data_IF_229412582177
#
_entry.id   IF_229412582177
#
_cell.length_a   1.000
_cell.length_b   1.000
_cell.length_c   1.000
_cell.angle_alpha   90.00
_cell.angle_beta   90.00
_cell.angle_gamma   90.00
#
_symmetry.space_group_name_H-M   'P 1'
#
loop_
_entity.id
_entity.type
_entity.pdbx_description
1 polymer ?
#
# COMPACT_ATOMS: atom_id res chain seq x y z
N UNK A 1 39.30 16.84 -45.93
CA UNK A 1 39.15 18.15 -45.13
C UNK A 1 38.98 16.63 -43.71
N UNK A 2 39.35 16.30 -42.71
CA UNK A 2 39.36 15.66 -41.53
C UNK A 2 37.90 15.97 -40.44
N UNK A 3 37.41 15.20 -39.76
CA UNK A 3 36.12 15.61 -38.65
C UNK A 3 36.63 14.61 -37.39
N UNK A 4 36.63 15.33 -36.55
CA UNK A 4 36.02 14.83 -35.47
C UNK A 4 34.23 14.67 -34.51
N UNK A 5 33.86 13.75 -34.17
CA UNK A 5 32.85 13.27 -33.79
C UNK A 5 32.65 12.71 -32.45
N UNK A 6 31.94 13.28 -31.58
CA UNK A 6 31.73 12.66 -30.38
C UNK A 6 30.13 12.59 -30.62
N UNK A 7 29.86 11.08 -29.71
CA UNK A 7 28.56 10.81 -29.44
C UNK A 7 28.40 11.25 -28.47
N UNK A 8 26.37 11.38 -28.42
CA UNK A 8 25.83 11.52 -27.08
C UNK A 8 26.11 10.47 -25.99
N UNK A 9 26.59 10.90 -24.63
CA UNK A 9 26.93 10.41 -23.62
C UNK A 9 25.63 9.47 -23.22
N UNK A 10 25.59 8.43 -22.87
CA UNK A 10 23.78 7.41 -22.47
C UNK A 10 24.86 7.42 -20.76
N UNK A 11 23.56 7.35 -20.27
CA UNK A 11 23.21 6.92 -18.77
C UNK A 11 23.01 5.62 -18.97
N UNK A 12 23.66 4.70 -18.16
CA UNK A 12 23.74 3.03 -18.44
C UNK A 12 23.19 3.34 -16.52
N UNK A 13 22.02 3.21 -16.50
CA UNK A 13 21.62 3.40 -14.98
C UNK A 13 21.47 1.53 -14.74
N UNK A 14 22.21 0.68 -14.32
CA UNK A 14 22.31 -0.82 -13.70
C UNK A 14 21.47 -0.50 -12.45
N UNK A 15 20.95 0.14 -11.84
CA UNK A 15 19.91 0.05 -10.79
C UNK A 15 18.19 0.19 -11.49
N UNK A 16 17.46 -1.12 -10.50
CA UNK A 16 16.44 -0.94 -10.37
C UNK A 16 15.93 0.13 -9.69
N UNK A 17 14.85 1.16 -10.55
CA UNK A 17 14.19 2.15 -9.87
C UNK A 17 13.44 1.55 -8.95
N UNK A 18 14.12 1.26 -7.84
CA UNK A 18 13.01 0.71 -6.50
C UNK A 18 12.10 1.46 -5.69
N UNK A 19 10.60 1.16 -6.30
CA UNK A 19 9.68 2.07 -5.84
C UNK A 19 9.84 2.41 -4.28
N UNK A 20 10.17 3.93 -3.70
CA UNK A 20 9.87 4.36 -2.67
C UNK A 20 8.20 3.67 -2.00
N UNK A 21 8.53 3.15 -1.15
CA UNK A 21 6.80 2.71 0.11
C UNK A 21 7.03 3.46 1.14
N UNK A 22 6.21 4.29 1.36
CA UNK A 22 6.07 4.86 2.98
C UNK A 22 5.48 3.97 3.28
N UNK A 23 4.99 4.10 4.35
CA UNK A 23 4.65 2.95 5.78
C UNK A 23 2.84 3.57 5.56
N UNK A 24 2.19 2.81 5.10
CA UNK A 24 0.86 3.21 5.02
C UNK A 24 0.11 3.15 6.94
N UNK A 25 -0.45 4.35 7.05
CA UNK A 25 -1.00 4.55 8.93
C UNK A 25 -1.66 3.63 8.46
N UNK A 26 -1.94 2.62 9.66
CA UNK A 26 -2.76 1.80 10.76
C UNK A 26 -3.92 1.92 9.97
N UNK A 27 -5.06 1.54 9.35
CA UNK A 27 -6.22 1.56 8.70
C UNK A 27 -7.58 2.11 10.09
N UNK A 28 -8.04 3.10 10.06
CA UNK A 28 -8.92 3.45 11.18
C UNK A 28 -9.63 2.15 11.03
N UNK A 29 -9.98 2.25 12.68
CA UNK A 29 -10.36 1.23 13.31
C UNK A 29 -12.54 1.73 13.42
N UNK A 30 -12.64 1.94 11.97
CA UNK A 30 -13.82 2.44 11.96
C UNK A 30 -14.75 0.64 12.49
N UNK A 31 -15.55 1.30 13.53
CA UNK A 31 -16.95 0.01 13.99
C UNK A 31 -17.48 0.16 13.04
N UNK A 32 -17.97 -0.36 11.70
CA UNK A 32 -18.49 -0.48 10.54
C UNK A 32 -20.03 -1.40 11.39
N UNK A 33 -19.77 -1.77 12.61
CA UNK A 33 -21.37 -2.47 13.30
C UNK A 33 -21.91 -2.14 13.98
N UNK A 34 -21.84 -0.52 14.57
CA UNK A 34 -22.25 0.11 15.39
C UNK A 34 -23.52 -0.26 16.41
N UNK A 35 -23.88 -1.70 16.39
CA UNK A 35 -24.65 -1.93 17.37
C UNK A 35 -23.69 -3.46 18.03
N UNK A 36 -23.71 -3.47 18.81
CA UNK A 36 -23.04 -4.93 19.77
C UNK A 36 -24.16 -5.68 20.73
N UNK A 37 -24.19 -6.69 20.30
CA UNK A 37 -24.67 -7.49 21.63
C UNK A 37 -23.63 -7.70 22.73
N UNK A 38 -24.40 -8.11 23.75
CA UNK A 38 -23.63 -8.82 25.31
C UNK A 38 -24.58 -9.51 25.66
N UNK A 39 -24.06 -11.00 25.72
CA UNK A 39 -24.43 -11.79 26.41
C UNK A 39 -24.43 -12.37 27.76
N UNK A 40 -25.27 -12.11 28.68
CA UNK A 40 -24.92 -12.66 29.70
C UNK A 40 -25.30 -13.93 30.14
N UNK A 41 -24.69 -14.28 30.38
CA UNK A 41 -24.59 -15.93 31.79
C UNK A 41 -24.98 -16.21 32.62
N UNK A 42 -26.55 -16.85 32.72
CA UNK A 42 -26.90 -16.91 33.46
C UNK A 42 -26.03 -17.60 34.66
N UNK A 43 -26.17 -16.82 36.15
CA UNK A 43 -25.01 -17.18 37.15
C UNK A 43 -25.78 -16.27 38.25
N UNK A 44 -25.76 -16.73 38.90
CA UNK A 44 -26.00 -15.90 40.68
C UNK A 44 -24.91 -15.35 41.09
N UNK A 45 -24.43 -13.99 41.37
CA UNK A 45 -23.93 -13.05 41.74
C UNK A 45 -24.31 -12.70 43.03
N UNK A 46 -26.00 -13.42 43.50
CA UNK A 46 -26.84 -13.14 44.59
C UNK A 46 -27.92 -14.24 44.64
N UNK A 47 -28.55 -14.74 45.62
CA UNK A 47 -29.15 -15.93 45.43
C UNK A 47 -30.37 -15.65 44.65
N UNK A 48 -31.53 -16.37 44.36
CA UNK A 48 -33.06 -16.38 43.57
C UNK A 48 -33.72 -16.36 44.43
N UNK A 49 -34.65 -15.88 44.63
CA UNK A 49 -35.90 -15.57 45.60
C UNK A 49 -36.46 -17.14 45.47
N UNK A 50 -36.44 -17.76 46.14
CA UNK A 50 -37.08 -19.18 46.50
C UNK A 50 -35.92 -20.18 45.99
N UNK A 51 -36.69 -21.92 45.66
CA UNK A 51 -35.76 -22.70 45.39
C UNK A 51 -35.64 -22.99 43.69
N UNK A 52 -35.57 -21.76 43.06
CA UNK A 52 -34.81 -21.47 41.98
C UNK A 52 -33.52 -21.38 41.66
N UNK A 53 -33.16 -22.02 40.57
CA UNK A 53 -32.00 -23.10 40.33
C UNK A 53 -31.00 -21.61 39.34
N UNK A 54 -31.65 -20.40 38.80
CA UNK A 54 -31.26 -19.72 37.94
C UNK A 54 -32.32 -18.35 37.99
N UNK A 55 -31.73 -16.99 37.97
CA UNK A 55 -32.57 -15.62 37.92
C UNK A 55 -32.06 -15.16 36.51
N UNK A 56 -33.19 -14.90 35.72
CA UNK A 56 -32.84 -14.38 34.61
C UNK A 56 -33.90 -13.00 34.69
N UNK A 57 -34.00 -11.97 34.27
CA UNK A 57 -34.61 -10.70 34.19
C UNK A 57 -36.54 -11.08 33.22
N UNK A 58 -37.05 -11.23 34.11
CA UNK A 58 -38.68 -11.48 33.86
C UNK A 58 -39.47 -10.08 33.45
N UNK A 59 -40.29 -10.51 32.71
CA UNK A 59 -41.52 -9.03 33.09
C UNK A 59 -42.49 -9.39 33.81
N UNK A 60 -42.86 -8.58 33.69
CA UNK A 60 -43.67 -8.15 35.36
C UNK A 60 -45.13 -8.47 35.05
N UNK A 61 -45.31 -8.59 33.60
CA UNK A 61 -47.23 -9.17 32.82
C UNK A 61 -46.39 -10.04 31.85
N UNK A 62 -47.39 -11.00 31.21
CA UNK A 62 -47.39 -11.77 30.10
C UNK A 62 -47.19 -10.96 29.10
N UNK A 63 -46.42 -10.79 27.93
CA UNK A 63 -46.49 -9.90 26.85
C UNK A 63 -45.68 -8.96 26.82
N UNK A 64 -45.09 -8.51 27.88
CA UNK A 64 -44.17 -6.95 27.87
C UNK A 64 -42.80 -7.42 28.20
N UNK A 65 -42.08 -6.60 27.30
CA UNK A 65 -40.68 -7.01 27.67
C UNK A 65 -39.61 -6.93 28.84
N UNK A 66 -39.06 -7.56 29.52
CA UNK A 66 -37.85 -7.37 30.76
C UNK A 66 -37.63 -5.35 30.57
N UNK A 67 -37.86 -5.12 31.71
CA UNK A 67 -37.30 -3.78 32.05
C UNK A 67 -36.23 -3.71 31.31
N UNK A 68 -35.34 -2.34 31.05
CA UNK A 68 -33.80 -2.05 30.63
C UNK A 68 -34.21 -2.81 29.22
N UNK A 69 -34.63 -3.19 28.51
CA UNK A 69 -34.74 -3.49 27.11
C UNK A 69 -33.60 -4.64 26.86
N UNK A 70 -34.16 -5.46 27.92
CA UNK A 70 -33.50 -7.09 28.00
C UNK A 70 -34.42 -7.54 26.94
N UNK A 71 -34.12 -8.35 26.64
CA UNK A 71 -34.60 -10.04 25.48
C UNK A 71 -34.49 -11.37 25.97
N UNK A 72 -35.21 -11.95 26.16
CA UNK A 72 -35.11 -13.42 26.05
C UNK A 72 -35.04 -14.23 25.31
N UNK A 73 -33.62 -14.47 25.25
CA UNK A 73 -33.04 -15.71 23.68
C UNK A 73 -32.22 -16.72 24.03
N UNK A 74 -32.36 -17.31 22.81
CA UNK A 74 -31.61 -18.42 22.84
C UNK A 74 -30.18 -18.54 22.04
N UNK A 75 -28.95 -18.77 22.33
CA UNK A 75 -28.19 -18.15 21.57
C UNK A 75 -27.52 -19.82 20.89
N UNK A 76 -27.07 -19.30 20.17
CA UNK A 76 -26.26 -20.45 18.93
C UNK A 76 -25.02 -19.95 18.38
N UNK A 77 -24.11 -20.70 17.99
CA UNK A 77 -22.77 -20.30 17.36
C UNK A 77 -23.26 -20.45 15.67
N UNK A 78 -22.31 -19.56 15.22
CA UNK A 78 -23.04 -19.46 13.57
C UNK A 78 -24.22 -18.63 13.50
N UNK A 79 -24.41 -18.39 11.92
CA UNK A 79 -25.92 -17.97 11.58
C UNK A 79 -26.63 -18.81 11.48
N UNK A 80 -27.90 -19.13 11.91
CA UNK A 80 -28.85 -19.83 12.08
C UNK A 80 -30.12 -19.43 12.04
N UNK A 81 -30.86 -20.46 11.61
CA UNK A 81 -32.63 -20.05 11.50
C UNK A 81 -33.51 -20.02 12.86
N UNK A 82 -33.65 -19.62 13.26
CA UNK A 82 -34.71 -19.66 14.85
C UNK A 82 -36.30 -20.14 14.38
N UNK A 83 -36.31 -21.30 15.95
CA UNK A 83 -37.28 -21.37 15.74
C UNK A 83 -38.60 -21.29 16.74
N UNK A 84 -39.84 -21.56 16.62
CA UNK A 84 -40.69 -21.10 17.47
C UNK A 84 -40.04 -21.37 18.75
N UNK A 85 -40.61 -20.81 19.83
CA UNK A 85 -41.33 -19.24 19.68
C UNK A 85 -40.57 -18.47 19.81
N UNK A 86 -39.09 -18.54 19.20
CA UNK A 86 -38.26 -17.87 19.63
C UNK A 86 -37.71 -17.10 17.76
N UNK A 87 -39.06 -16.53 17.25
CA UNK A 87 -38.73 -16.01 16.30
C UNK A 87 -37.53 -14.88 15.61
N UNK A 88 -37.70 -13.86 16.62
CA UNK A 88 -36.74 -12.82 16.46
C UNK A 88 -35.27 -13.13 16.38
N UNK A 89 -35.00 -12.81 15.17
CA UNK A 89 -33.18 -12.95 14.68
C UNK A 89 -32.50 -11.83 14.60
N UNK A 90 -31.58 -11.87 15.85
CA UNK A 90 -30.86 -11.26 15.42
C UNK A 90 -29.16 -11.93 15.50
N UNK A 91 -28.06 -11.26 14.66
CA UNK A 91 -26.65 -12.15 14.04
C UNK A 91 -25.88 -10.74 14.14
N UNK A 92 -25.10 -11.41 15.66
CA UNK A 92 -24.15 -10.50 15.85
C UNK A 92 -22.52 -11.10 15.43
N UNK A 93 -21.58 -10.62 15.09
CA UNK A 93 -20.09 -10.97 15.00
C UNK A 93 -19.01 -10.59 15.99
N UNK A 94 -18.03 -12.08 16.23
CA UNK A 94 -17.08 -12.08 17.61
C UNK A 94 -16.06 -10.71 16.85
N UNK A 95 -16.19 -10.86 15.38
CA UNK A 95 -14.64 -10.32 14.71
C UNK A 95 -14.50 -9.58 13.39
N UNK A 96 -13.94 -9.32 12.99
CA UNK A 96 -13.98 -8.89 11.77
C UNK A 96 -12.17 -9.79 10.70
N UNK A 97 -12.68 -10.15 9.77
CA UNK A 97 -11.68 -10.86 8.60
C UNK A 97 -11.13 -9.28 7.48
N UNK A 98 -10.37 -8.89 8.35
CA UNK A 98 -9.60 -7.47 7.65
C UNK A 98 -8.35 -7.54 6.61
N UNK A 99 -8.75 -7.92 4.89
CA UNK A 99 -7.67 -8.08 3.75
C UNK A 99 -7.40 -6.97 3.39
N UNK A 100 -8.04 -5.28 3.51
CA UNK A 100 -7.63 -4.25 3.31
C UNK A 100 -6.30 -4.27 3.14
N UNK A 101 -5.68 -3.63 1.98
CA UNK A 101 -4.33 -3.29 1.57
C UNK A 101 -4.62 -2.27 0.47
N UNK A 102 -3.04 -2.28 0.11
CA UNK A 102 -2.85 -1.58 -1.29
C UNK A 102 -2.09 -2.75 -2.35
N UNK A 103 -2.03 -2.33 -3.30
CA UNK A 103 -1.40 -2.93 -4.28
C UNK A 103 0.33 -2.70 -4.50
N UNK A 104 1.10 -3.49 -5.04
CA UNK A 104 2.28 -3.50 -4.71
C UNK A 104 2.34 -1.81 -5.75
N UNK A 105 3.54 -1.43 -4.65
CA UNK A 105 4.13 0.10 -5.71
C UNK A 105 4.90 -0.63 -6.83
N UNK A 106 4.97 -0.15 -8.13
CA UNK A 106 5.85 -0.40 -8.68
C UNK A 106 6.49 0.91 -9.28
N UNK A 107 7.35 0.54 -10.14
CA UNK A 107 7.88 2.22 -10.92
C UNK A 107 8.04 1.59 -12.52
N UNK A 108 7.69 2.08 -13.56
CA UNK A 108 7.79 1.86 -14.77
C UNK A 108 9.40 2.22 -15.40
N UNK A 109 9.55 2.42 -16.72
CA UNK A 109 10.31 2.09 -17.47
C UNK A 109 11.36 3.67 -17.14
N UNK A 110 12.32 3.99 -16.63
CA UNK A 110 13.79 4.60 -16.40
C UNK A 110 13.22 6.00 -17.98
N UNK A 111 12.95 7.42 -17.18
CA UNK A 111 12.80 8.40 -18.16
C UNK A 111 14.06 9.81 -17.81
N UNK A 112 13.51 10.23 -18.86
CA UNK A 112 14.64 11.66 -18.62
C UNK A 112 15.83 11.58 -17.81
N UNK A 113 16.36 10.33 -17.62
CA UNK A 113 18.06 10.65 -17.56
C UNK A 113 18.60 11.25 -18.54
N UNK A 114 19.61 11.65 -17.75
CA UNK A 114 20.23 12.33 -18.84
C UNK A 114 21.79 12.51 -17.92
N UNK A 115 22.83 12.57 -18.96
CA UNK A 115 24.24 13.39 -18.58
C UNK A 115 24.88 14.02 -19.90
N UNK A 116 25.63 14.86 -18.67
CA UNK A 116 26.90 15.78 -19.71
C UNK A 116 27.95 15.42 -19.09
N UNK A 117 28.83 15.03 -19.85
CA UNK A 117 30.44 15.35 -19.89
C UNK A 117 31.00 17.00 -21.06
N UNK A 118 32.42 16.67 -20.37
CA UNK A 118 33.47 17.48 -20.80
C UNK A 118 34.37 16.49 -21.70
N UNK A 119 34.26 16.60 -22.63
CA UNK A 119 34.84 15.62 -23.81
C UNK A 119 35.81 16.16 -24.50
N UNK A 120 37.01 15.94 -24.38
CA UNK A 120 38.36 16.83 -24.61
C UNK A 120 39.86 15.43 -25.66
N UNK A 121 40.18 16.09 -27.07
CA UNK A 121 40.75 15.47 -27.52
C UNK A 121 42.25 16.15 -27.82
N UNK A 122 43.42 15.24 -28.33
CA UNK A 122 44.32 15.71 -28.03
C UNK A 122 45.04 15.27 -29.17
N UNK A 123 46.27 15.79 -29.50
CA UNK A 123 47.26 15.30 -30.56
C UNK A 123 48.32 14.81 -30.36
N UNK A 124 48.52 14.46 -28.33
CA UNK A 124 49.62 13.48 -27.79
C UNK A 124 48.74 12.60 -27.51
N UNK A 125 49.98 11.36 -27.10
CA UNK A 125 49.15 10.87 -26.04
C UNK A 125 49.10 10.41 -24.50
N UNK A 126 49.21 12.06 -24.23
CA UNK A 126 49.70 12.44 -22.84
C UNK A 126 48.33 13.10 -22.27
N UNK A 127 47.41 13.24 -23.37
CA UNK A 127 46.39 14.49 -22.88
C UNK A 127 46.21 15.97 -22.60
N UNK A 128 47.73 15.98 -23.14
CA UNK A 128 48.45 17.91 -22.45
C UNK A 128 47.96 18.84 -23.94
N UNK A 129 48.09 18.67 -25.11
CA UNK A 129 48.10 18.95 -26.29
C UNK A 129 46.51 19.24 -26.46
N UNK A 130 45.98 19.90 -26.27
CA UNK A 130 44.45 20.09 -26.57
C UNK A 130 43.89 20.39 -27.70
N UNK A 131 43.03 19.66 -28.51
CA UNK A 131 42.74 20.07 -30.02
C UNK A 131 41.51 20.35 -29.98
N UNK A 132 40.51 20.04 -29.64
CA UNK A 132 38.70 20.24 -28.97
C UNK A 132 38.71 19.96 -27.87
N UNK A 133 37.68 20.84 -27.06
CA UNK A 133 37.23 20.84 -26.31
C UNK A 133 35.58 21.28 -26.11
N UNK A 134 34.60 20.32 -25.81
CA UNK A 134 33.37 20.39 -26.22
C UNK A 134 32.16 19.82 -24.88
N UNK A 135 31.56 20.70 -24.28
CA UNK A 135 30.19 19.86 -23.52
C UNK A 135 29.33 19.26 -24.25
N UNK A 136 28.98 17.85 -24.48
CA UNK A 136 28.56 17.35 -24.64
C UNK A 136 26.96 16.07 -24.17
N UNK A 137 25.92 16.73 -24.17
CA UNK A 137 24.98 16.16 -23.58
C UNK A 137 24.04 14.55 -24.31
N UNK A 138 23.47 14.44 -23.38
CA UNK A 138 22.77 12.73 -23.95
C UNK A 138 21.68 13.13 -25.08
N UNK A 139 21.36 14.17 -25.55
CA UNK A 139 20.55 15.31 -26.64
C UNK A 139 21.75 15.97 -27.36
N UNK A 140 22.67 16.71 -27.26
CA UNK A 140 23.30 17.73 -27.79
C UNK A 140 24.98 16.78 -28.25
N UNK A 141 25.00 16.05 -29.51
CA UNK A 141 26.34 15.46 -29.81
C UNK A 141 27.43 16.43 -30.07
N UNK A 142 28.38 16.19 -30.38
CA UNK A 142 29.40 17.09 -31.15
C UNK A 142 30.17 16.67 -32.62
N UNK A 143 30.07 17.74 -33.12
CA UNK A 143 30.68 17.33 -35.02
C UNK A 143 31.88 18.53 -35.12
N UNK A 144 32.91 18.70 -35.25
CA UNK A 144 33.56 19.44 -35.50
C UNK A 144 35.28 19.06 -36.61
N UNK A 145 35.26 19.81 -37.67
CA UNK A 145 36.43 20.12 -38.78
C UNK A 145 37.61 20.38 -37.79
N UNK A 146 38.32 19.30 -38.12
CA UNK A 146 39.97 19.42 -37.91
C UNK A 146 40.93 19.87 -38.66
N UNK A 147 41.98 20.51 -38.44
CA UNK A 147 42.80 21.31 -39.77
C UNK A 147 43.42 19.96 -40.44
N UNK A 148 43.54 19.64 -42.13
CA UNK A 148 44.77 18.49 -42.86
C UNK A 148 45.80 18.53 -41.95
N UNK A 149 45.77 17.18 -41.66
CA UNK A 149 47.38 17.10 -40.95
C UNK A 149 47.94 16.83 -39.51
N UNK A 150 46.52 17.08 -38.83
CA UNK A 150 46.47 17.22 -37.24
C UNK A 150 46.71 15.07 -36.80
N UNK A 151 47.10 15.15 -35.97
CA UNK A 151 46.72 13.74 -35.70
C UNK A 151 46.61 13.27 -34.56
N UNK A 152 45.24 12.76 -34.29
CA UNK A 152 44.38 12.48 -33.40
C UNK A 152 45.74 11.37 -32.36
N UNK A 153 45.72 12.06 -30.72
CA UNK A 153 46.97 11.32 -29.71
C UNK A 153 46.11 10.26 -28.51
N UNK A 154 44.78 11.48 -28.00
CA UNK A 154 44.28 10.86 -26.68
C UNK A 154 43.06 11.49 -26.56
N UNK A 155 42.61 10.65 -25.70
CA UNK A 155 40.92 11.64 -25.62
C UNK A 155 40.66 11.58 -24.36
N UNK A 156 39.62 12.57 -23.46
CA UNK A 156 39.52 12.47 -22.54
C UNK A 156 37.96 13.05 -22.23
N UNK A 157 37.36 12.21 -20.79
CA UNK A 157 36.05 12.62 -20.65
C UNK A 157 35.81 12.42 -19.01
N UNK A 158 35.09 14.02 -19.06
CA UNK A 158 34.88 14.20 -17.18
C UNK A 158 33.50 14.51 -17.86
N UNK A 159 32.79 13.83 -16.58
CA UNK A 159 31.03 13.94 -16.36
C UNK A 159 31.33 15.34 -15.52
N UNK A 160 30.07 16.24 -16.19
CA UNK A 160 29.62 17.36 -15.19
C UNK A 160 28.49 17.56 -14.69
N UNK A 161 27.82 16.58 -15.51
CA UNK A 161 26.22 16.72 -14.70
C UNK A 161 25.80 15.61 -15.38
N UNK A 162 25.08 14.67 -14.05
CA UNK A 162 24.19 13.87 -14.38
C UNK A 162 22.54 13.84 -13.80
N UNK A 163 21.81 14.13 -14.95
CA UNK A 163 20.53 13.77 -13.90
C UNK A 163 19.71 12.27 -14.40
N UNK A 164 19.85 11.49 -13.23
CA UNK A 164 19.15 10.26 -12.64
C UNK A 164 17.98 10.06 -13.73
N UNK A 165 17.01 10.87 -13.74
CA UNK A 165 15.75 10.69 -14.36
C UNK A 165 15.00 10.30 -13.32
N UNK A 166 13.66 9.54 -13.47
CA UNK A 166 12.85 8.87 -12.56
C UNK A 166 12.30 8.15 -13.61
N UNK A 167 11.32 7.41 -12.59
CA UNK A 167 10.13 6.39 -13.31
C UNK A 167 8.83 6.96 -13.10
N UNK A 168 7.81 6.63 -13.92
CA UNK A 168 6.44 6.63 -13.60
C UNK A 168 5.68 5.80 -12.72
N UNK A 169 5.11 6.41 -11.74
CA UNK A 169 4.80 5.18 -10.58
C UNK A 169 3.23 4.92 -10.77
N UNK A 170 3.52 3.88 -9.88
CA UNK A 170 2.10 2.88 -10.37
C UNK A 170 1.62 1.50 -9.03
N UNK A 171 0.64 1.61 -8.83
CA UNK A 171 -0.15 0.28 -7.61
C UNK A 171 -0.09 1.56 -6.80
N UNK A 172 -0.55 0.66 -5.58
CA UNK A 172 -1.34 1.74 -4.38
C UNK A 172 -2.80 1.89 -4.32
N UNK A 173 -3.21 1.26 -5.32
CA UNK A 173 -4.75 1.44 -5.14
C UNK A 173 -5.67 0.09 -4.24
N UNK A 174 -6.74 0.40 -3.61
CA UNK A 174 -7.13 -0.15 -2.49
C UNK A 174 -7.21 -1.25 -2.77
N UNK A 175 -6.97 -2.48 -2.35
CA UNK A 175 -7.88 -3.91 -2.46
C UNK A 175 -7.84 -4.47 -1.05
N UNK A 176 -9.02 -5.79 -1.67
CA UNK A 176 -9.39 -6.46 -0.53
C UNK A 176 -10.36 -5.69 0.75
N UNK A 177 -10.84 -6.14 1.43
CA UNK A 177 -11.89 -6.13 1.99
C UNK A 177 -12.15 -6.01 3.36
N UNK A 178 -13.35 -5.85 4.17
CA UNK A 178 -13.84 -5.52 5.68
C UNK A 178 -14.54 -6.69 5.68
N UNK A 179 -14.64 -7.98 6.17
CA UNK A 179 -15.68 -9.03 6.32
C UNK A 179 -16.06 -8.99 7.75
N UNK A 180 -17.62 -9.22 8.07
CA UNK A 180 -17.51 -9.87 9.65
C UNK A 180 -17.24 -11.56 10.18
N UNK A 181 -16.74 -11.44 11.19
CA UNK A 181 -15.97 -13.08 11.24
C UNK A 181 -16.91 -13.76 12.35
N UNK A 182 -16.67 -14.97 12.45
CA UNK A 182 -17.22 -15.57 14.18
C UNK A 182 -19.23 -15.13 13.96
N UNK A 183 -19.83 -15.47 13.26
CA UNK A 183 -21.21 -15.40 13.53
C UNK A 183 -21.92 -15.98 14.80
N UNK A 184 -22.37 -14.86 15.28
CA UNK A 184 -23.43 -15.67 16.27
C UNK A 184 -24.56 -14.97 16.29
N UNK A 185 -26.01 -16.16 16.73
CA UNK A 185 -27.71 -15.74 16.41
C UNK A 185 -28.14 -15.92 17.61
N UNK A 186 -28.48 -15.03 18.30
CA UNK A 186 -29.70 -14.90 19.11
C UNK A 186 -30.78 -14.70 18.33
N UNK A 187 -31.01 -15.94 19.24
CA UNK A 187 -33.47 -16.42 18.63
C UNK A 187 -34.02 -15.51 19.86
N UNK A 188 -34.69 -14.72 19.70
CA UNK A 188 -35.67 -13.95 20.74
C UNK A 188 -36.95 -14.23 20.92
N UNK A 189 -37.39 -14.12 21.98
CA UNK A 189 -39.20 -13.98 21.56
C UNK A 189 -39.65 -12.59 21.20
N UNK A 190 -40.51 -12.66 20.07
CA UNK A 190 -40.84 -10.95 19.93
C UNK A 190 -41.70 -10.58 20.88
#
# INVERSE_FOLDING_TARGET
MQSVSIGAPIVTATGACTPRVDESPPPALLDPWQTRALACVPGAYTECLGDRSTCMPSPDQPGVPPPGGFLTCIFHEGDVTCEAPYLDRHVFYGGAEDTRGCSECGCGELEGASCTVMASVYSDGACGDLLVSAVVSSTTPFCGVTPPGVALGSKSAEVVAVDPGGCAPSGGEPTGELLPAEPSTFCCQA
#
